data_IF_605351460278
#
_entry.id   IF_605351460278
#
_cell.length_a   1.000
_cell.length_b   1.000
_cell.length_c   1.000
_cell.angle_alpha   90.00
_cell.angle_beta   90.00
_cell.angle_gamma   90.00
#
_symmetry.space_group_name_H-M   'P 1'
#
loop_
_entity.id
_entity.type
_entity.pdbx_description
1 polymer ?
#
# COMPACT_ATOMS: atom_id res chain seq x y z
N UNK A 1 -2.44 -5.59 -12.57
CA UNK A 1 -1.52 -5.00 -13.33
C UNK A 1 -1.17 -4.25 -14.81
N UNK A 2 -2.03 -2.84 -14.73
CA UNK A 2 -2.18 -2.24 -16.09
C UNK A 2 -0.89 -2.17 -16.84
N UNK A 3 -0.26 -1.95 -15.72
CA UNK A 3 1.15 -1.20 -16.53
C UNK A 3 1.83 -2.32 -17.93
N UNK A 4 1.40 -3.06 -17.46
CA UNK A 4 2.12 -4.54 -18.91
C UNK A 4 1.42 -3.59 -20.07
N UNK A 5 0.02 -2.81 -20.34
CA UNK A 5 -0.65 -2.85 -21.30
C UNK A 5 0.20 -1.35 -21.89
N UNK A 6 1.07 -0.81 -21.01
CA UNK A 6 1.58 0.62 -21.42
C UNK A 6 3.40 0.48 -22.05
N UNK A 7 3.44 1.04 -22.99
CA UNK A 7 5.34 1.22 -23.30
C UNK A 7 5.95 1.66 -22.47
N UNK A 8 6.91 0.99 -22.05
CA UNK A 8 8.57 1.31 -21.24
C UNK A 8 8.21 3.17 -21.43
N UNK A 9 8.84 3.20 -22.26
CA UNK A 9 8.42 5.20 -22.44
C UNK A 9 7.37 5.96 -21.82
N UNK A 10 6.46 5.23 -21.47
CA UNK A 10 5.40 6.08 -21.06
C UNK A 10 5.39 5.52 -19.86
N UNK A 11 5.49 4.94 -18.65
CA UNK A 11 5.27 4.37 -17.56
C UNK A 11 5.61 5.40 -16.86
N UNK A 12 6.51 5.99 -17.08
CA UNK A 12 7.11 7.39 -15.67
C UNK A 12 5.81 8.36 -15.63
N UNK A 13 5.06 8.59 -17.11
CA UNK A 13 4.56 9.55 -17.38
C UNK A 13 2.94 8.91 -16.63
N UNK A 14 2.28 8.01 -16.54
CA UNK A 14 1.32 6.94 -16.75
C UNK A 14 1.42 6.93 -14.84
N UNK A 15 2.10 5.93 -14.59
CA UNK A 15 2.15 6.27 -13.01
C UNK A 15 1.85 7.59 -12.15
N UNK A 16 2.66 8.63 -12.54
CA UNK A 16 2.30 9.72 -12.18
C UNK A 16 1.16 10.19 -11.95
N UNK A 17 0.25 10.27 -13.59
CA UNK A 17 -0.74 10.47 -13.57
C UNK A 17 -1.68 9.60 -12.78
N UNK A 18 -1.56 8.52 -12.87
CA UNK A 18 -2.43 7.36 -11.87
C UNK A 18 -2.32 8.09 -10.14
N UNK A 19 -0.81 8.31 -9.78
CA UNK A 19 -0.93 8.58 -8.26
C UNK A 19 -1.79 9.95 -8.38
N UNK A 20 -1.86 10.61 -9.46
CA UNK A 20 -2.97 12.05 -9.00
C UNK A 20 -4.32 11.28 -8.46
N UNK A 21 -4.56 10.59 -9.02
CA UNK A 21 -6.04 9.51 -8.94
C UNK A 21 -6.06 9.62 -7.38
N UNK A 22 -5.21 8.25 -7.42
CA UNK A 22 -5.73 7.73 -5.96
C UNK A 22 -4.83 8.45 -4.55
N UNK A 23 -4.23 9.50 -4.98
CA UNK A 23 -3.66 10.56 -4.17
C UNK A 23 -5.24 11.76 -4.06
N UNK A 24 -5.71 12.19 -4.60
CA UNK A 24 -6.79 13.22 -4.50
C UNK A 24 -7.07 13.21 -3.33
N UNK A 25 -8.00 14.35 -2.98
CA UNK A 25 -8.16 14.84 -1.43
C UNK A 25 -9.49 14.36 -0.98
N UNK A 26 -10.33 14.18 -2.39
CA UNK A 26 -11.65 13.58 -1.75
C UNK A 26 -12.05 12.69 -2.88
N UNK A 27 -12.90 11.69 -2.65
CA UNK A 27 -13.82 10.72 -3.38
C UNK A 27 -14.53 11.66 -5.14
N UNK A 28 -15.01 12.53 -4.62
CA UNK A 28 -15.27 13.46 -5.71
C UNK A 28 -13.72 14.14 -6.58
N UNK A 29 -12.97 14.59 -6.07
CA UNK A 29 -11.85 14.60 -6.94
C UNK A 29 -11.20 13.65 -7.56
N UNK A 30 -11.18 12.44 -5.98
CA UNK A 30 -10.67 11.00 -7.16
C UNK A 30 -11.50 10.72 -8.55
N UNK A 31 -12.80 10.90 -8.46
CA UNK A 31 -13.63 10.48 -9.91
C UNK A 31 -13.37 11.34 -11.19
N UNK A 32 -13.07 12.70 -10.63
CA UNK A 32 -12.96 13.94 -11.45
C UNK A 32 -11.39 13.62 -12.28
N UNK A 33 -10.34 13.13 -11.56
CA UNK A 33 -9.16 12.93 -11.67
C UNK A 33 -8.67 11.77 -12.66
N UNK A 34 -10.10 10.39 -12.21
CA UNK A 34 -10.19 9.32 -13.08
C UNK A 34 -10.81 9.66 -14.55
N UNK A 35 -11.71 10.37 -14.25
CA UNK A 35 -11.98 11.03 -15.75
C UNK A 35 -11.17 11.59 -16.58
N UNK A 36 -10.32 12.65 -16.39
CA UNK A 36 -9.29 13.14 -17.19
C UNK A 36 -8.41 12.62 -17.05
N UNK A 37 -7.83 11.33 -16.33
CA UNK A 37 -7.06 9.73 -16.21
C UNK A 37 -7.36 9.19 -18.00
N UNK A 38 -8.87 8.95 -17.77
CA UNK A 38 -8.81 7.95 -18.98
C UNK A 38 -9.16 8.87 -20.47
N UNK A 39 -9.42 10.13 -20.52
CA UNK A 39 -9.42 10.92 -21.63
C UNK A 39 -8.25 11.47 -22.05
N UNK A 40 -7.10 11.35 -21.30
CA UNK A 40 -5.38 11.73 -21.66
C UNK A 40 -4.92 10.56 -22.13
N UNK A 41 -5.49 8.94 -21.80
CA UNK A 41 -4.78 8.08 -21.95
C UNK A 41 -5.16 6.92 -22.89
N UNK A 42 -6.45 7.65 -23.81
CA UNK A 42 -7.12 6.94 -24.67
C UNK A 42 -6.33 5.72 -25.31
N UNK A 43 -4.85 5.82 -25.59
CA UNK A 43 -4.30 5.25 -26.48
C UNK A 43 -3.50 3.87 -26.17
N UNK A 44 -4.15 3.60 -24.59
CA UNK A 44 -4.16 2.32 -24.00
C UNK A 44 -5.21 2.03 -23.01
N UNK A 45 -6.34 1.70 -24.40
CA UNK A 45 -7.47 1.33 -23.56
C UNK A 45 -7.51 -0.08 -22.71
N UNK A 46 -6.70 -0.92 -22.91
CA UNK A 46 -6.62 -2.38 -22.14
C UNK A 46 -5.88 -1.59 -20.44
N UNK A 47 -5.02 -0.81 -20.44
CA UNK A 47 -4.67 -0.10 -19.12
C UNK A 47 -5.68 0.67 -18.18
N UNK A 48 -6.50 1.44 -18.96
CA UNK A 48 -7.89 1.84 -18.59
C UNK A 48 -8.71 0.91 -17.91
N UNK A 49 -8.56 -0.16 -18.71
CA UNK A 49 -10.07 -1.12 -18.76
C UNK A 49 -9.45 -2.39 -17.46
N UNK A 50 -8.74 -2.38 -16.89
CA UNK A 50 -7.96 -2.51 -15.83
C UNK A 50 -8.77 -1.58 -14.19
N UNK A 51 -8.15 -0.35 -14.33
CA UNK A 51 -8.66 0.24 -13.55
C UNK A 51 -10.52 0.62 -13.26
N UNK A 52 -10.72 0.53 -14.68
CA UNK A 52 -12.88 1.07 -14.55
C UNK A 52 -13.35 -0.29 -13.74
N UNK A 53 -12.88 -1.14 -13.86
CA UNK A 53 -13.52 -2.52 -13.48
C UNK A 53 -12.65 -2.97 -11.79
N UNK A 54 -12.25 -2.12 -11.44
CA UNK A 54 -11.49 -2.15 -10.38
C UNK A 54 -11.57 -1.21 -9.32
N UNK A 55 -11.95 0.32 -10.10
CA UNK A 55 -12.21 1.16 -9.31
C UNK A 55 -12.97 1.53 -7.86
N UNK A 56 -14.05 0.74 -7.66
CA UNK A 56 -14.94 0.39 -6.53
C UNK A 56 -13.62 0.50 -5.88
N UNK A 57 -12.99 -0.76 -5.76
CA UNK A 57 -11.51 -0.85 -4.57
C UNK A 57 -10.92 0.55 -4.32
N UNK A 58 -10.68 1.28 -5.60
CA UNK A 58 -10.46 2.28 -4.94
C UNK A 58 -11.11 3.41 -4.35
N UNK A 59 -12.21 3.34 -5.03
CA UNK A 59 -13.14 4.76 -4.08
C UNK A 59 -13.03 4.28 -2.29
N UNK A 60 -13.39 2.81 -2.10
CA UNK A 60 -13.03 2.35 -0.85
C UNK A 60 -11.75 3.08 -0.12
N UNK A 61 -10.44 2.79 -0.81
CA UNK A 61 -9.49 3.69 0.37
C UNK A 61 -9.84 5.13 0.86
N UNK A 62 -11.61 5.87 0.27
CA UNK A 62 -11.54 7.07 0.24
C UNK A 62 -12.86 7.31 1.74
N UNK A 63 -12.92 5.77 2.34
CA UNK A 63 -13.46 5.79 4.13
C UNK A 63 -12.75 6.00 4.88
N UNK A 64 -11.03 5.82 4.37
CA UNK A 64 -9.96 6.47 5.05
C UNK A 64 -9.88 7.64 4.84
N UNK A 65 -9.28 8.56 6.34
CA UNK A 65 -8.72 9.45 6.25
C UNK A 65 -7.28 9.83 5.67
N UNK A 66 -6.98 11.10 5.33
CA UNK A 66 -5.77 10.98 4.37
C UNK A 66 -4.29 10.57 4.80
N UNK A 67 -4.62 10.74 6.44
CA UNK A 67 -2.89 10.76 7.24
C UNK A 67 -3.43 8.92 6.97
N UNK A 68 -4.42 7.79 7.23
CA UNK A 68 -4.25 6.83 7.37
C UNK A 68 -4.45 6.46 5.19
N UNK A 69 -4.76 6.94 4.55
CA UNK A 69 -4.35 6.72 3.07
C UNK A 69 -3.02 6.88 2.89
N UNK A 70 -2.27 8.17 3.32
CA UNK A 70 -0.78 8.21 2.82
C UNK A 70 -0.26 7.14 3.58
N UNK A 71 -0.09 6.32 4.72
CA UNK A 71 0.39 5.44 5.29
C UNK A 71 0.12 4.18 4.33
N UNK A 72 -0.69 3.73 3.77
CA UNK A 72 -1.51 3.17 2.64
C UNK A 72 -0.69 2.90 1.42
N UNK A 73 -0.33 3.99 1.14
CA UNK A 73 0.07 4.17 -0.30
C UNK A 73 1.90 4.33 0.34
N UNK A 74 2.65 4.55 1.15
CA UNK A 74 3.44 4.98 1.29
C UNK A 74 4.35 3.84 1.89
N UNK A 75 3.62 3.30 2.89
CA UNK A 75 4.66 2.25 3.75
C UNK A 75 3.97 0.35 3.94
N UNK A 76 4.20 -0.11 2.15
CA UNK A 76 4.33 -1.15 2.26
C UNK A 76 4.89 -2.27 3.42
N UNK A 77 4.43 -2.23 4.88
CA UNK A 77 4.65 -2.72 5.90
C UNK A 77 5.13 -4.07 5.40
N UNK A 78 4.19 -5.17 4.73
CA UNK A 78 3.70 -6.26 4.08
C UNK A 78 5.08 -6.41 3.38
N UNK A 79 5.20 -5.39 2.07
CA UNK A 79 6.59 -5.73 1.32
C UNK A 79 7.98 -5.63 2.19
N UNK A 80 7.91 -4.93 2.93
CA UNK A 80 8.99 -4.71 3.57
C UNK A 80 9.79 -5.75 4.82
N UNK A 81 8.64 -6.70 4.94
CA UNK A 81 9.00 -8.23 5.58
C UNK A 81 8.83 -9.16 4.21
N UNK A 82 8.15 -9.18 3.67
CA UNK A 82 8.45 -10.00 2.24
C UNK A 82 10.06 -9.97 1.98
N UNK A 83 10.07 -8.49 1.53
CA UNK A 83 11.43 -8.03 0.97
C UNK A 83 13.15 -8.64 1.82
N UNK A 84 12.56 -8.66 3.30
CA UNK A 84 13.19 -8.93 4.37
C UNK A 84 13.21 -10.42 4.30
N UNK A 85 12.41 -11.38 4.34
CA UNK A 85 12.14 -12.58 4.46
C UNK A 85 13.17 -13.29 3.22
N UNK A 86 12.84 -12.77 1.74
CA UNK A 86 13.30 -12.87 0.55
C UNK A 86 15.25 -13.29 0.83
N UNK A 87 15.80 -12.04 1.73
CA UNK A 87 16.87 -11.95 1.68
C UNK A 87 17.60 -13.33 2.52
N UNK A 88 16.96 -14.08 3.36
CA UNK A 88 17.32 -14.88 4.29
C UNK A 88 16.44 -16.52 3.97
N UNK A 89 15.74 -15.85 2.98
CA UNK A 89 15.19 -17.32 2.11
C UNK A 89 15.76 -17.84 0.95
N UNK A 90 16.31 -16.97 0.18
CA UNK A 90 17.35 -17.13 -1.22
C UNK A 90 18.69 -17.68 -1.47
N UNK A 91 19.01 -18.05 0.20
CA UNK A 91 20.24 -18.57 -0.05
C UNK A 91 20.57 -19.92 0.36
N UNK A 92 19.34 -21.10 -0.49
CA UNK A 92 19.47 -22.25 -0.03
C UNK A 92 18.32 -23.47 0.06
N UNK A 93 18.41 -24.15 0.19
CA UNK A 93 17.33 -26.05 0.04
C UNK A 93 17.32 -25.36 2.01
N UNK A 94 16.25 -25.51 2.51
CA UNK A 94 16.04 -26.29 3.72
C UNK A 94 16.52 -27.32 4.04
N UNK A 95 17.08 -27.79 5.09
CA UNK A 95 16.74 -29.40 5.47
C UNK A 95 15.43 -30.03 6.18
N UNK A 96 14.62 -28.91 6.89
CA UNK A 96 13.35 -29.17 6.80
C UNK A 96 12.46 -27.59 7.45
N UNK A 97 11.05 -27.57 7.87
CA UNK A 97 10.36 -27.05 8.02
C UNK A 97 11.00 -25.91 8.94
N UNK A 98 11.13 -26.90 10.32
CA UNK A 98 12.19 -26.52 12.03
C UNK A 98 12.70 -25.61 11.23
N UNK A 99 13.93 -25.69 10.39
CA UNK A 99 14.64 -25.18 10.03
C UNK A 99 14.79 -23.39 9.07
N UNK A 100 13.21 -23.59 8.36
CA UNK A 100 13.09 -22.49 7.84
C UNK A 100 12.52 -21.48 9.16
N UNK A 101 11.54 -22.31 9.92
CA UNK A 101 10.72 -21.56 10.55
C UNK A 101 11.80 -20.57 11.74
N UNK A 102 12.93 -21.33 11.90
CA UNK A 102 13.03 -20.71 12.93
C UNK A 102 14.42 -19.62 12.78
N UNK A 103 14.73 -19.62 11.13
CA UNK A 103 15.12 -18.56 10.42
C UNK A 103 14.40 -17.05 10.18
N UNK A 104 13.06 -17.55 9.99
CA UNK A 104 11.83 -16.69 9.57
C UNK A 104 11.67 -16.02 11.21
N UNK A 105 11.44 -16.65 12.37
CA UNK A 105 11.55 -16.82 13.33
C UNK A 105 12.90 -15.31 14.07
N UNK A 106 13.99 -15.76 13.76
CA UNK A 106 15.52 -14.95 14.17
C UNK A 106 15.05 -13.42 13.32
N UNK A 107 14.71 -13.31 11.62
CA UNK A 107 14.27 -11.97 11.07
C UNK A 107 13.44 -11.30 11.60
N UNK A 108 12.64 -11.76 12.10
CA UNK A 108 11.46 -11.04 12.92
C UNK A 108 11.99 -10.57 13.94
N UNK A 109 12.77 -11.41 14.63
CA UNK A 109 13.42 -10.47 15.90
C UNK A 109 14.32 -9.49 15.99
N UNK A 110 15.22 -9.56 14.52
CA UNK A 110 15.81 -8.36 14.07
C UNK A 110 14.80 -7.17 13.56
N UNK A 111 14.07 -7.76 12.86
CA UNK A 111 12.91 -7.04 12.57
C UNK A 111 12.35 -5.44 13.52
N UNK A 112 12.02 -6.45 14.80
CA UNK A 112 11.31 -5.81 15.94
C UNK A 112 11.92 -4.77 16.40
N UNK A 113 13.79 -4.92 16.87
CA UNK A 113 14.43 -4.43 17.03
C UNK A 113 15.16 -3.17 17.04
N UNK A 114 14.83 -3.32 15.45
CA UNK A 114 15.04 -1.76 14.35
C UNK A 114 14.01 -1.04 14.44
N UNK A 115 12.38 -1.83 14.69
CA UNK A 115 11.11 -1.26 14.24
C UNK A 115 10.53 -0.57 15.51
N UNK A 116 11.19 -0.75 16.84
CA UNK A 116 11.39 -0.16 17.91
C UNK A 116 11.56 1.15 18.45
N UNK A 117 12.36 2.01 17.35
CA UNK A 117 12.89 2.86 17.43
C UNK A 117 12.04 4.29 16.33
N UNK A 118 11.59 3.37 15.31
CA UNK A 118 10.36 3.57 14.12
C UNK A 118 9.56 4.63 14.62
N UNK A 119 9.63 5.84 14.13
CA UNK A 119 8.01 6.88 14.71
C UNK A 119 7.74 6.95 13.37
N UNK A 120 6.24 6.73 13.03
CA UNK A 120 5.33 6.90 12.07
C UNK A 120 4.97 8.55 12.08
N UNK A 121 5.46 9.14 11.47
CA UNK A 121 5.08 10.64 10.95
C UNK A 121 3.41 10.64 11.36
N UNK A 122 3.54 12.04 11.94
CA UNK A 122 1.98 11.98 12.22
C UNK A 122 0.88 11.26 12.84
N UNK A 123 1.80 10.62 13.76
CA UNK A 123 1.09 9.22 14.35
C UNK A 123 -0.18 9.92 15.37
N UNK A 124 -0.21 10.74 15.54
CA UNK A 124 -1.12 11.25 16.78
C UNK A 124 -2.65 11.77 15.89
N UNK A 125 -2.11 12.40 14.95
CA UNK A 125 -3.27 12.11 13.55
C UNK A 125 -3.76 11.18 12.81
N UNK A 126 -3.10 10.15 12.76
CA UNK A 126 -3.57 8.84 12.26
C UNK A 126 -3.89 8.04 13.40
N UNK A 127 -3.33 8.23 14.62
CA UNK A 127 -4.11 7.39 15.92
C UNK A 127 -5.59 8.21 15.78
N UNK A 128 -5.82 9.52 15.78
CA UNK A 128 -7.38 10.29 16.07
C UNK A 128 -8.34 9.67 14.68
N UNK A 129 -7.46 9.28 13.69
CA UNK A 129 -8.39 8.81 12.47
C UNK A 129 -8.85 7.54 12.34
N UNK A 130 -8.05 6.26 13.29
CA UNK A 130 -8.67 5.24 13.40
C UNK A 130 -9.22 4.85 14.54
N UNK A 131 -9.46 5.95 15.67
CA UNK A 131 -10.04 6.21 16.73
C UNK A 131 -11.82 6.29 16.42
N UNK A 132 -11.76 7.26 15.30
CA UNK A 132 -13.02 7.92 14.13
C UNK A 132 -13.74 6.71 13.69
N UNK A 133 -12.76 5.83 13.45
CA UNK A 133 -13.23 4.70 12.10
C UNK A 133 -13.62 3.84 12.80
N UNK A 134 -15.28 3.33 13.34
CA UNK A 134 -16.11 2.26 14.39
C UNK A 134 -15.34 0.88 13.91
N UNK A 135 -15.26 0.54 13.02
CA UNK A 135 -14.81 -0.81 12.81
C UNK A 135 -13.05 -1.04 12.83
N UNK A 136 -12.39 -0.52 13.52
CA UNK A 136 -11.15 -0.25 13.92
C UNK A 136 -11.05 0.33 15.10
N UNK A 137 -11.99 1.05 15.84
CA UNK A 137 -11.61 1.86 16.90
C UNK A 137 -11.06 0.51 17.95
N UNK A 138 -12.39 -0.11 18.33
CA UNK A 138 -11.68 -1.55 19.10
C UNK A 138 -10.61 -2.15 19.37
N UNK A 139 -10.51 -2.70 17.93
CA UNK A 139 -8.46 -3.14 17.10
C UNK A 139 -7.24 -2.06 17.03
N UNK A 140 -7.96 -0.36 17.50
CA UNK A 140 -6.90 0.17 18.10
C UNK A 140 -6.56 0.65 19.53
N UNK A 141 -7.67 0.58 19.90
CA UNK A 141 -7.37 0.73 21.48
C UNK A 141 -6.73 -0.60 22.08
N UNK A 142 -6.95 -1.82 21.88
CA UNK A 142 -6.49 -2.73 22.23
C UNK A 142 -4.50 -2.53 21.94
N UNK A 143 -4.24 -2.02 21.51
CA UNK A 143 -2.70 -1.83 20.75
C UNK A 143 -1.99 -0.41 21.17
N UNK A 144 -3.09 0.19 22.03
CA UNK A 144 -2.55 1.72 22.55
C UNK A 144 -2.36 1.56 23.82
N UNK A 145 -2.83 0.73 24.72
CA UNK A 145 -2.17 0.40 26.12
C UNK A 145 -0.78 -0.30 26.08
#
# INVERSE_FOLDING_TARGET
NSIKYVPSKDYKAFTQALRKVYSAPSLKACQNAFESFKQQWTAYPGAIDVWERNFEHVEQLFDYGSAIRKIMYTTNAVESIHSSFRKVTKKGAFPNENALLKVLYLRIKELETKWEGGRIQNWAMVRNQLLLHDELKDRALRYLE
#
